data_IF_691321388070
#
_entry.id   IF_691321388070
#
_cell.length_a   1.000
_cell.length_b   1.000
_cell.length_c   1.000
_cell.angle_alpha   90.00
_cell.angle_beta   90.00
_cell.angle_gamma   90.00
#
_symmetry.space_group_name_H-M   'P 1'
#
loop_
_entity.id
_entity.type
_entity.pdbx_description
1 polymer ?
#
# COMPACT_ATOMS: atom_id res chain seq x y z
N UNK A 1 9.14 -8.11 30.50
CA UNK A 1 8.54 -6.06 30.78
C UNK A 1 7.36 -5.96 30.03
N UNK A 2 6.60 -5.28 30.44
CA UNK A 2 4.99 -4.65 29.65
C UNK A 2 5.77 -3.68 28.53
N UNK A 3 5.54 -4.07 27.46
CA UNK A 3 6.01 -2.95 25.98
C UNK A 3 4.85 -1.93 26.55
N UNK A 4 5.26 -0.85 26.85
CA UNK A 4 4.71 0.50 26.96
C UNK A 4 3.96 0.56 25.59
N UNK A 5 2.62 0.96 25.17
CA UNK A 5 1.92 1.33 23.76
C UNK A 5 2.25 2.11 23.23
N UNK A 6 2.41 2.04 21.90
CA UNK A 6 2.79 3.02 21.15
C UNK A 6 1.63 3.84 21.07
N UNK A 7 1.73 5.24 21.19
CA UNK A 7 0.97 6.07 21.31
C UNK A 7 0.78 7.03 20.06
N UNK A 8 -0.61 7.61 19.64
CA UNK A 8 -0.39 8.29 18.21
C UNK A 8 -1.55 8.76 18.27
N UNK A 9 -1.37 9.75 17.56
CA UNK A 9 -2.73 10.85 17.07
C UNK A 9 -3.16 10.06 15.29
N UNK A 10 -4.23 10.79 14.54
CA UNK A 10 -4.76 10.59 13.35
C UNK A 10 -4.63 12.56 12.73
N UNK A 11 -4.29 12.78 11.90
CA UNK A 11 -4.71 13.98 11.19
C UNK A 11 -5.59 13.41 10.44
N UNK A 12 -6.96 13.85 10.51
CA UNK A 12 -7.64 13.98 8.80
C UNK A 12 -9.26 12.84 9.46
N UNK A 13 -10.14 13.38 8.78
CA UNK A 13 -11.39 12.19 9.35
C UNK A 13 -11.76 11.70 8.11
N UNK A 14 -11.28 11.20 7.19
CA UNK A 14 -11.56 11.00 5.90
C UNK A 14 -11.77 9.35 6.10
N UNK A 15 -12.33 8.62 4.86
CA UNK A 15 -12.35 7.07 5.26
C UNK A 15 -11.40 6.37 5.32
N UNK A 16 -9.92 6.72 4.83
CA UNK A 16 -8.82 6.03 5.45
C UNK A 16 -8.24 6.28 6.71
N UNK A 17 -8.73 7.22 7.29
CA UNK A 17 -7.94 7.41 8.53
C UNK A 17 -8.90 6.51 9.62
N UNK A 18 -10.41 5.58 8.91
CA UNK A 18 -10.74 4.51 9.55
C UNK A 18 -9.91 3.02 10.22
N UNK A 19 -8.88 3.00 8.97
CA UNK A 19 -8.51 1.78 8.56
C UNK A 19 -7.65 1.95 10.55
N UNK A 20 -7.00 3.18 10.32
CA UNK A 20 -5.79 3.44 11.74
C UNK A 20 -6.96 3.41 12.93
N UNK A 21 -7.73 3.34 13.12
CA UNK A 21 -9.10 3.46 13.98
C UNK A 21 -9.30 1.93 14.60
N UNK A 22 -9.85 0.98 13.43
CA UNK A 22 -9.75 -0.79 13.44
C UNK A 22 -8.57 -0.92 13.68
N UNK A 23 -7.58 -0.71 13.50
CA UNK A 23 -6.11 -1.41 13.70
C UNK A 23 -5.88 -1.03 15.21
N UNK A 24 -6.45 0.11 15.98
CA UNK A 24 -6.64 0.60 17.34
C UNK A 24 -6.62 -0.61 18.20
N UNK A 25 -8.20 -0.63 17.90
CA UNK A 25 -9.40 -0.87 18.21
C UNK A 25 -8.99 -2.56 17.97
N UNK A 26 -8.77 -3.24 17.19
CA UNK A 26 -8.17 -4.56 17.54
C UNK A 26 -6.63 -5.13 18.12
N UNK A 27 -5.87 -4.02 18.07
CA UNK A 27 -5.11 -4.24 19.10
C UNK A 27 -4.14 -3.35 20.16
N UNK A 28 -5.38 -3.20 21.16
CA UNK A 28 -5.59 -2.12 22.57
C UNK A 28 -4.10 -2.70 23.13
N UNK A 29 -3.56 -3.63 23.38
CA UNK A 29 -2.13 -4.02 23.68
C UNK A 29 -1.17 -3.34 23.13
N UNK A 30 -1.44 -3.10 22.01
CA UNK A 30 0.03 -2.47 21.18
C UNK A 30 -0.39 -1.27 20.52
N UNK A 31 -1.59 -0.70 20.04
CA UNK A 31 -1.58 0.90 20.03
C UNK A 31 -2.77 1.58 20.78
N UNK A 32 -2.15 2.67 21.45
CA UNK A 32 -3.10 3.69 21.80
C UNK A 32 -3.26 4.77 20.73
N UNK A 33 -4.17 5.42 20.73
CA UNK A 33 -5.21 6.40 19.51
C UNK A 33 -5.31 7.36 20.85
N UNK A 34 -4.70 8.49 20.96
CA UNK A 34 -4.83 9.42 22.24
C UNK A 34 -5.88 10.11 21.38
N UNK A 35 -6.01 11.00 20.05
CA UNK A 35 -6.65 11.57 19.43
C UNK A 35 -6.56 11.55 18.34
N UNK A 36 -7.45 11.82 17.29
CA UNK A 36 -8.26 12.44 15.92
C UNK A 36 -8.45 13.87 15.96
N UNK A 37 -7.30 14.70 15.30
CA UNK A 37 -7.49 16.42 15.29
C UNK A 37 -8.03 16.67 14.00
N UNK A 38 -9.49 16.88 14.22
CA UNK A 38 -10.34 17.91 13.54
C UNK A 38 -10.45 19.01 13.32
N UNK A 39 -10.54 20.05 12.18
CA UNK A 39 -10.13 21.04 12.14
C UNK A 39 -11.94 21.84 12.46
N UNK A 40 -12.70 20.94 12.56
CA UNK A 40 -14.23 22.01 12.92
C UNK A 40 -14.66 21.13 14.02
N UNK A 41 -15.23 21.65 14.99
CA UNK A 41 -15.74 21.20 16.44
C UNK A 41 -16.69 20.11 16.07
N UNK A 42 -17.80 20.53 14.97
CA UNK A 42 -19.19 19.59 14.37
C UNK A 42 -18.56 18.13 14.15
N UNK A 43 -17.55 18.32 13.00
CA UNK A 43 -17.05 16.96 12.99
C UNK A 43 -16.32 15.93 13.52
N UNK A 44 -15.62 16.66 14.43
CA UNK A 44 -14.69 16.39 15.90
C UNK A 44 -15.88 15.19 16.38
N UNK A 45 -16.95 16.49 17.21
CA UNK A 45 -17.89 15.36 17.81
C UNK A 45 -18.89 14.37 17.33
N UNK A 46 -19.29 14.51 15.77
CA UNK A 46 -19.86 13.39 15.08
C UNK A 46 -18.51 12.08 15.13
N UNK A 47 -18.00 12.00 14.96
CA UNK A 47 -16.61 11.26 15.00
C UNK A 47 -16.45 10.62 16.02
N UNK A 48 -16.36 11.01 17.42
CA UNK A 48 -16.74 10.98 18.40
C UNK A 48 -17.54 9.96 18.64
N UNK A 49 -18.62 10.71 18.48
CA UNK A 49 -19.83 9.14 18.65
C UNK A 49 -19.87 8.78 18.29
N UNK A 50 -19.59 8.28 16.66
CA UNK A 50 -19.56 7.26 15.25
C UNK A 50 -18.37 6.17 15.89
N UNK A 51 -17.54 6.76 16.33
CA UNK A 51 -16.44 5.91 16.44
C UNK A 51 -15.94 5.42 17.97
N UNK A 52 -16.36 6.08 19.09
CA UNK A 52 -16.51 5.96 20.21
C UNK A 52 -14.93 6.65 20.36
N UNK A 53 -14.34 7.39 19.81
CA UNK A 53 -12.87 7.94 19.83
C UNK A 53 -12.27 9.17 20.63
N UNK A 54 -11.45 9.66 21.24
CA UNK A 54 -11.14 10.90 21.18
C UNK A 54 -10.87 11.80 19.98
N UNK A 55 -10.92 13.03 19.98
CA UNK A 55 -11.25 13.79 19.05
C UNK A 55 -10.93 15.20 19.62
N UNK A 56 -10.44 16.18 19.63
CA UNK A 56 -9.31 16.98 19.10
C UNK A 56 -9.59 18.40 18.17
N UNK A 57 -9.87 19.40 18.61
CA UNK A 57 -9.59 20.25 17.42
C UNK A 57 -8.60 21.53 17.72
N UNK A 58 -7.65 21.13 18.64
CA UNK A 58 -6.50 22.26 19.21
C UNK A 58 -5.30 20.98 18.71
N UNK A 59 -4.05 21.84 17.96
CA UNK A 59 -3.07 21.41 17.41
C UNK A 59 -1.94 21.16 19.09
N UNK A 60 -2.24 21.78 19.57
CA UNK A 60 -1.39 21.80 20.82
C UNK A 60 -1.64 20.88 21.98
N UNK A 61 -2.92 20.72 21.83
CA UNK A 61 -3.85 19.47 22.76
C UNK A 61 -2.87 17.97 21.97
N UNK A 62 -3.17 17.82 20.78
CA UNK A 62 -2.40 16.65 20.35
C UNK A 62 -0.36 16.67 20.78
N UNK A 63 -0.21 17.86 20.59
CA UNK A 63 1.17 18.18 20.75
C UNK A 63 1.96 17.69 22.15
N UNK A 64 0.80 18.24 23.12
CA UNK A 64 0.81 17.95 24.61
C UNK A 64 0.43 16.30 24.68
N UNK A 65 0.03 16.03 23.98
CA UNK A 65 -0.04 14.52 24.20
C UNK A 65 0.81 13.35 24.40
N UNK A 66 2.11 14.17 23.53
CA UNK A 66 3.40 13.25 23.01
C UNK A 66 3.09 11.95 23.09
N UNK A 67 2.45 11.84 21.11
CA UNK A 67 2.14 10.73 20.87
C UNK A 67 3.96 10.23 19.98
N UNK A 68 4.43 8.49 20.23
CA UNK A 68 5.03 8.32 19.60
C UNK A 68 5.25 8.53 18.16
N UNK A 69 4.12 9.08 17.34
CA UNK A 69 3.72 9.34 15.92
C UNK A 69 2.75 10.27 15.90
N UNK A 70 2.22 10.70 14.19
CA UNK A 70 1.39 11.15 13.61
C UNK A 70 0.73 10.34 12.47
N UNK A 71 -0.12 9.90 12.57
CA UNK A 71 -0.79 9.47 10.92
C UNK A 71 -1.65 10.51 10.21
N UNK A 72 -1.04 11.28 9.37
CA UNK A 72 -1.13 11.91 8.74
C UNK A 72 -2.41 11.46 7.09
N UNK A 73 -3.56 11.43 6.83
CA UNK A 73 -4.89 10.95 6.56
C UNK A 73 -5.71 12.26 6.07
N UNK A 74 -5.03 13.30 5.56
CA UNK A 74 -5.37 14.23 4.66
C UNK A 74 -5.82 14.09 2.74
N UNK A 75 -6.25 15.01 2.38
CA UNK A 75 -6.21 15.15 1.04
C UNK A 75 -5.19 14.66 0.03
N UNK A 76 -5.35 13.72 -1.18
CA UNK A 76 -3.76 13.66 -1.97
C UNK A 76 -3.04 15.35 -2.04
N UNK A 77 -4.32 16.28 -2.48
CA UNK A 77 -3.58 17.70 -2.57
C UNK A 77 -2.77 18.17 -1.62
N UNK A 78 -3.24 17.78 0.19
CA UNK A 78 -2.34 18.38 1.46
C UNK A 78 -1.20 17.84 1.95
N UNK A 79 -1.64 16.13 1.42
CA UNK A 79 -0.68 15.31 2.35
C UNK A 79 1.09 15.70 2.39
N UNK A 80 1.36 16.86 1.11
CA UNK A 80 2.68 16.90 1.84
C UNK A 80 3.22 18.19 2.91
N UNK A 81 2.39 19.41 2.32
CA UNK A 81 2.54 20.51 3.26
C UNK A 81 1.70 20.29 4.59
N UNK A 82 0.63 19.32 5.01
CA UNK A 82 0.55 18.57 6.66
C UNK A 82 1.50 18.02 6.52
N UNK A 83 2.02 17.36 5.96
CA UNK A 83 3.05 16.11 6.69
C UNK A 83 4.34 17.30 7.18
N UNK A 84 5.08 18.08 6.03
CA UNK A 84 5.94 19.14 6.55
C UNK A 84 5.63 19.94 8.05
N UNK A 85 4.50 20.11 7.83
CA UNK A 85 3.92 21.45 8.98
C UNK A 85 3.70 20.52 10.35
N UNK A 86 3.57 19.18 10.04
CA UNK A 86 3.41 18.44 11.87
C UNK A 86 5.22 17.79 11.62
N UNK A 87 5.90 17.88 11.26
CA UNK A 87 7.48 17.68 11.56
C UNK A 87 7.70 18.46 11.91
N UNK A 88 7.72 20.28 11.45
CA UNK A 88 8.31 20.95 11.98
C UNK A 88 7.73 21.33 13.63
N UNK A 89 6.75 20.82 14.15
CA UNK A 89 6.37 20.69 15.46
C UNK A 89 6.85 19.50 16.20
N UNK A 90 8.18 18.67 15.64
CA UNK A 90 8.87 17.55 16.32
C UNK A 90 8.46 16.55 16.35
N UNK A 91 7.13 16.59 15.43
CA UNK A 91 6.54 14.61 15.35
C UNK A 91 6.94 13.41 14.26
N UNK A 92 7.26 12.94 15.11
CA UNK A 92 7.46 11.58 13.35
C UNK A 92 6.24 11.40 12.93
N UNK A 93 6.27 11.18 11.43
CA UNK A 93 4.99 11.01 10.55
C UNK A 93 4.80 10.14 9.93
N UNK A 94 3.71 9.58 9.78
CA UNK A 94 3.32 8.02 9.30
C UNK A 94 2.00 8.96 7.76
N UNK A 95 2.77 9.69 6.98
CA UNK A 95 1.48 9.69 6.09
C UNK A 95 0.71 9.04 5.09
N UNK A 96 -0.09 8.92 4.86
CA UNK A 96 -1.00 8.50 3.65
C UNK A 96 -0.20 8.32 2.08
N UNK A 97 -0.42 7.57 1.15
CA UNK A 97 0.05 7.78 -0.55
C UNK A 97 -0.93 8.50 -1.46
N UNK A 98 -0.01 9.22 -2.23
CA UNK A 98 1.71 9.36 -2.23
C UNK A 98 2.10 10.37 -1.57
N UNK A 99 3.43 10.74 -1.87
CA UNK A 99 4.41 11.59 -0.79
C UNK A 99 3.97 12.96 -1.52
N UNK A 100 3.72 12.86 -2.77
CA UNK A 100 3.47 14.40 -3.20
C UNK A 100 3.04 14.03 -4.67
N UNK A 101 2.33 14.93 -5.46
CA UNK A 101 1.31 15.01 -6.32
C UNK A 101 2.49 15.66 -8.05
N UNK A 102 3.09 15.86 -7.67
CA UNK A 102 3.89 16.80 -8.57
C UNK A 102 5.89 17.26 -8.27
N UNK A 103 6.39 17.14 -9.00
CA UNK A 103 7.82 17.10 -8.58
C UNK A 103 8.58 17.80 -7.80
N UNK A 104 7.64 19.19 -7.71
CA UNK A 104 8.53 20.63 -7.16
C UNK A 104 7.70 19.68 -5.20
N UNK A 105 6.76 19.34 -5.44
CA UNK A 105 6.06 18.77 -3.66
C UNK A 105 6.92 17.63 -2.98
N UNK A 106 7.57 16.98 -4.19
CA UNK A 106 8.74 15.74 -3.75
C UNK A 106 9.99 16.06 -3.84
N UNK A 107 10.25 17.35 -4.45
CA UNK A 107 11.70 17.90 -3.93
C UNK A 107 11.55 18.23 -2.72
N UNK A 108 10.69 19.34 -2.56
CA UNK A 108 10.39 20.11 -0.71
C UNK A 108 10.35 18.99 0.07
N UNK A 109 9.57 17.89 0.05
CA UNK A 109 9.53 16.81 1.04
C UNK A 109 10.62 16.15 1.32
N UNK A 110 11.48 16.16 -0.11
CA UNK A 110 13.01 15.43 -0.52
C UNK A 110 14.11 16.28 1.02
N UNK A 111 14.26 17.50 0.31
CA UNK A 111 14.94 18.25 1.13
C UNK A 111 14.76 18.47 2.90
N UNK A 112 13.07 18.66 3.09
CA UNK A 112 12.73 18.95 4.39
C UNK A 112 13.62 17.73 5.34
N UNK A 113 12.97 16.25 4.44
CA UNK A 113 13.04 14.75 5.45
C UNK A 113 14.75 15.12 5.26
N UNK A 114 15.40 14.97 4.45
CA UNK A 114 16.84 15.07 4.80
C UNK A 114 17.32 16.08 5.76
N UNK A 115 17.19 17.18 6.68
CA UNK A 115 17.49 17.76 8.18
C UNK A 115 16.71 16.91 9.07
N UNK A 116 15.52 16.30 9.13
CA UNK A 116 14.27 16.15 10.16
C UNK A 116 14.22 14.61 10.57
N UNK A 117 14.64 13.81 9.27
CA UNK A 117 14.27 12.21 9.42
C UNK A 117 13.94 11.99 10.33
N UNK A 118 12.08 12.43 9.51
CA UNK A 118 10.72 12.03 10.89
C UNK A 118 9.79 11.80 9.46
N UNK A 119 10.15 11.53 8.53
CA UNK A 119 8.47 11.03 7.54
C UNK A 119 8.99 9.92 7.31
N UNK A 120 8.05 9.27 7.28
CA UNK A 120 7.33 7.79 6.48
C UNK A 120 6.63 7.93 6.24
N UNK A 121 6.22 7.36 4.61
CA UNK A 121 4.91 7.00 3.99
C UNK A 121 4.32 5.83 3.98
N UNK A 122 2.96 5.78 4.08
CA UNK A 122 2.03 4.89 4.46
C UNK A 122 1.66 3.35 2.95
N UNK A 123 2.99 3.33 2.48
CA UNK A 123 2.74 2.33 0.92
C UNK A 123 3.17 0.98 1.69
N UNK A 124 1.49 0.73 2.09
CA UNK A 124 1.16 -0.75 3.01
C UNK A 124 1.21 -2.03 1.82
N UNK A 125 1.18 -2.33 0.68
CA UNK A 125 1.10 -2.57 -0.32
C UNK A 125 2.47 -3.71 -0.15
N UNK A 126 3.41 -3.64 0.23
CA UNK A 126 4.61 -4.06 0.17
C UNK A 126 4.47 -5.39 1.84
N UNK A 127 3.84 -4.43 2.39
CA UNK A 127 3.64 -5.36 3.86
C UNK A 127 2.14 -5.83 3.81
N UNK A 128 1.70 -6.35 2.48
CA UNK A 128 0.74 -7.16 2.54
C UNK A 128 1.14 -8.81 2.91
N UNK A 129 0.64 -9.33 3.31
CA UNK A 129 1.34 -10.72 4.02
C UNK A 129 1.80 -11.73 2.47
N UNK A 130 0.56 -11.41 1.52
CA UNK A 130 1.07 -11.92 0.06
C UNK A 130 1.96 -11.66 -0.86
N UNK A 131 2.11 -10.47 -1.16
CA UNK A 131 3.03 -9.37 -1.44
C UNK A 131 4.23 -9.77 -1.18
N UNK A 132 4.49 -10.09 0.47
CA UNK A 132 5.68 -9.72 1.59
C UNK A 132 6.15 -11.49 1.57
N UNK A 133 4.85 -12.14 1.54
CA UNK A 133 5.79 -13.99 0.66
C UNK A 133 6.16 -14.16 -0.43
N UNK A 134 5.52 -13.39 -1.23
CA UNK A 134 6.47 -13.70 -2.76
C UNK A 134 7.72 -12.91 -2.66
N UNK A 135 7.74 -11.73 -2.36
CA UNK A 135 9.20 -11.19 -2.01
C UNK A 135 10.15 -11.81 -1.66
N UNK A 136 9.52 -12.66 -0.12
CA UNK A 136 10.66 -13.16 0.55
C UNK A 136 10.90 -14.53 -0.64
N UNK A 137 9.96 -14.93 -1.34
CA UNK A 137 10.05 -16.25 -1.89
C UNK A 137 11.23 -15.61 -3.34
N UNK A 138 11.31 -14.66 -4.12
CA UNK A 138 11.98 -14.51 -5.49
C UNK A 138 13.47 -13.69 -4.37
N UNK A 139 13.29 -13.77 -3.40
CA UNK A 139 14.81 -13.39 -2.44
C UNK A 139 15.76 -14.46 -1.69
N UNK A 140 14.71 -15.93 -1.79
CA UNK A 140 15.44 -16.78 -1.36
C UNK A 140 16.07 -17.58 -3.16
N UNK A 141 16.10 -16.79 -3.88
CA UNK A 141 16.94 -17.03 -5.51
C UNK A 141 16.21 -18.37 -6.06
N UNK A 142 14.87 -18.95 -5.67
CA UNK A 142 14.28 -20.12 -6.19
C UNK A 142 13.65 -19.83 -7.55
N UNK A 143 13.80 -18.53 -7.97
CA UNK A 143 13.57 -18.52 -9.48
C UNK A 143 14.80 -17.72 -10.04
N UNK A 144 16.02 -17.73 -9.47
CA UNK A 144 17.06 -17.00 -9.98
C UNK A 144 16.84 -15.28 -9.80
N UNK A 145 17.68 -14.37 -10.96
CA UNK A 145 17.63 -13.41 -11.39
C UNK A 145 16.34 -13.25 -11.84
N UNK A 146 15.33 -12.49 -11.61
CA UNK A 146 14.39 -11.64 -12.11
C UNK A 146 14.54 -10.75 -13.22
N UNK A 147 14.46 -11.22 -14.17
CA UNK A 147 14.33 -10.28 -15.61
C UNK A 147 13.72 -9.24 -15.89
N UNK A 148 12.12 -9.89 -15.83
CA UNK A 148 10.62 -9.12 -16.09
C UNK A 148 9.32 -9.45 -15.04
N UNK A 149 8.72 -8.54 -15.41
CA UNK A 149 7.30 -9.34 -14.56
C UNK A 149 5.78 -8.52 -15.30
N UNK A 150 4.81 -9.18 -15.63
CA UNK A 150 3.54 -8.78 -15.82
C UNK A 150 2.36 -8.33 -14.44
N UNK A 151 2.22 -7.16 -14.05
CA UNK A 151 1.50 -7.00 -12.89
C UNK A 151 0.10 -6.49 -13.59
N UNK A 152 -0.41 -6.77 -12.90
CA UNK A 152 -2.13 -6.17 -12.73
C UNK A 152 -2.74 -6.33 -11.60
N UNK A 153 -2.11 -5.54 -10.32
CA UNK A 153 -2.58 -5.71 -8.69
C UNK A 153 -2.74 -4.47 -7.74
N UNK A 154 -2.15 -3.19 -8.11
CA UNK A 154 -2.62 -1.85 -7.38
C UNK A 154 -2.09 -1.20 -8.70
N UNK A 155 -2.81 0.09 -8.94
CA UNK A 155 -3.16 1.09 -9.36
C UNK A 155 -1.63 2.44 -8.96
N UNK A 156 -1.08 2.61 -10.22
CA UNK A 156 -0.30 3.94 -10.29
C UNK A 156 0.79 3.53 -9.17
N UNK A 157 0.73 4.82 -8.02
CA UNK A 157 2.05 4.87 -7.02
C UNK A 157 2.61 3.40 -6.57
N UNK A 158 1.22 2.24 -5.91
CA UNK A 158 1.58 0.99 -5.41
C UNK A 158 1.75 0.16 -6.20
N UNK A 159 1.74 -0.15 -7.82
CA UNK A 159 1.70 -0.55 -8.98
C UNK A 159 3.47 -0.73 -9.07
N UNK A 160 4.02 0.86 -9.18
CA UNK A 160 5.19 1.22 -9.19
C UNK A 160 5.77 1.04 -8.02
N UNK A 161 5.86 0.52 -6.63
CA UNK A 161 6.07 0.14 -5.32
C UNK A 161 6.56 -0.90 -5.61
N UNK A 162 5.31 -1.95 -6.25
CA UNK A 162 5.21 -3.73 -5.89
C UNK A 162 6.18 -3.87 -7.23
N UNK A 163 5.85 -2.86 -8.19
CA UNK A 163 7.19 -3.58 -9.52
C UNK A 163 8.96 -3.64 -9.47
N UNK A 164 9.01 -2.43 -8.53
CA UNK A 164 10.35 -2.34 -8.20
C UNK A 164 10.81 -3.12 -7.09
N UNK A 165 9.97 -3.39 -6.02
CA UNK A 165 10.10 -4.43 -4.89
C UNK A 165 9.68 -5.74 -6.01
N UNK A 166 9.26 -6.29 -6.52
CA UNK A 166 9.40 -7.73 -7.46
C UNK A 166 10.90 -8.09 -8.64
N UNK A 167 10.93 -6.52 -8.92
CA UNK A 167 12.31 -6.96 -9.79
C UNK A 167 13.66 -6.55 -9.23
N UNK A 168 13.69 -5.83 -7.69
CA UNK A 168 14.73 -5.70 -7.03
C UNK A 168 15.35 -4.12 -7.60
N UNK A 169 14.40 -3.72 -7.80
CA UNK A 169 14.96 -2.06 -8.58
C UNK A 169 15.02 -1.11 -6.75
N UNK A 170 16.28 -0.60 -7.34
CA UNK A 170 16.69 0.81 -6.38
C UNK A 170 16.15 2.31 -6.84
N UNK A 171 15.62 3.15 -6.24
CA UNK A 171 14.90 4.04 -6.48
C UNK A 171 15.31 4.69 -7.06
N UNK A 172 16.48 5.32 -6.96
CA UNK A 172 17.81 6.14 -7.96
C UNK A 172 17.76 5.23 -9.33
N UNK A 173 17.24 4.10 -9.74
CA UNK A 173 17.59 3.66 -10.81
C UNK A 173 16.59 4.13 -12.51
N UNK A 174 17.64 4.54 -13.69
CA UNK A 174 16.43 4.99 -14.46
C UNK A 174 15.85 4.13 -15.00
N UNK A 175 14.62 4.76 -15.86
CA UNK A 175 14.38 3.95 -16.48
C UNK A 175 13.58 4.86 -18.04
N UNK A 176 12.74 3.97 -19.31
CA UNK A 176 11.70 4.63 -20.13
C UNK A 176 10.39 4.22 -19.69
N UNK A 177 9.68 4.62 -20.06
CA UNK A 177 8.29 4.71 -20.26
C UNK A 177 7.40 5.13 -21.19
N UNK A 178 6.30 3.50 -21.41
CA UNK A 178 5.79 4.28 -22.09
C UNK A 178 4.23 4.07 -21.69
N UNK A 179 2.94 4.59 -21.89
CA UNK A 179 1.22 4.32 -21.17
C UNK A 179 0.67 4.75 -22.19
N UNK A 180 -0.82 3.47 -21.73
CA UNK A 180 -1.92 4.35 -22.64
C UNK A 180 -3.44 4.35 -21.90
N UNK A 181 -4.15 4.65 -21.93
CA UNK A 181 -5.09 4.71 -21.56
C UNK A 181 -6.37 4.31 -22.35
N UNK A 182 -7.17 2.94 -22.12
CA UNK A 182 -8.44 2.23 -22.41
C UNK A 182 -9.61 2.75 -21.64
N UNK A 183 -10.87 2.28 -22.36
CA UNK A 183 -12.02 2.30 -21.93
C UNK A 183 -12.85 0.92 -22.55
N UNK A 184 -13.64 0.19 -21.38
CA UNK A 184 -14.13 -0.93 -21.76
C UNK A 184 -15.02 -1.28 -20.83
N UNK A 185 -16.21 -1.38 -21.27
CA UNK A 185 -17.84 -1.63 -20.58
C UNK A 185 -17.40 -2.79 -19.34
N UNK A 186 -17.56 -2.48 -18.03
CA UNK A 186 -17.43 -3.54 -17.08
C UNK A 186 -18.43 -3.05 -16.33
N UNK A 187 -19.09 -4.71 -15.67
CA UNK A 187 -20.65 -4.61 -14.74
C UNK A 187 -19.81 -4.15 -13.17
N UNK A 188 -20.43 -2.97 -12.47
CA UNK A 188 -20.39 -2.66 -11.60
C UNK A 188 -20.66 -3.33 -10.44
N UNK A 189 -19.95 -3.93 -9.15
CA UNK A 189 -20.16 -5.10 -8.35
C UNK A 189 -19.84 -4.57 -7.09
N UNK A 190 -19.01 -3.46 -6.75
CA UNK A 190 -18.57 -3.40 -5.14
C UNK A 190 -17.92 -2.11 -5.46
N UNK A 191 -18.28 -0.81 -5.02
CA UNK A 191 -17.94 0.57 -4.80
C UNK A 191 -16.82 0.13 -3.37
N UNK A 192 -16.66 1.30 -2.61
CA UNK A 192 -15.91 1.90 -1.09
C UNK A 192 -17.07 1.75 -0.16
N UNK A 193 -18.40 2.02 -0.83
CA UNK A 193 -19.75 2.38 0.43
C UNK A 193 -20.66 1.31 0.09
N UNK A 194 -20.95 0.65 -1.20
CA UNK A 194 -22.26 -0.02 -1.64
C UNK A 194 -21.72 -1.08 -2.70
N UNK A 195 -22.60 -2.11 -2.21
CA UNK A 195 -22.64 -3.37 -3.08
C UNK A 195 -23.55 -2.85 -4.15
N UNK A 196 -23.38 -3.57 -5.92
CA UNK A 196 -24.48 -3.05 -6.75
C UNK A 196 -24.83 -4.74 -7.47
N UNK A 197 -25.95 -5.23 -7.57
CA UNK A 197 -26.60 -6.53 -7.56
C UNK A 197 -27.40 -6.43 -8.87
N UNK A 198 -27.63 -5.37 -9.80
CA UNK A 198 -28.46 -4.57 -10.63
C UNK A 198 -28.03 -4.86 -12.25
N UNK A 199 -26.97 -5.18 -12.03
CA UNK A 199 -25.92 -5.67 -13.56
C UNK A 199 -25.71 -4.23 -14.41
N UNK A 200 -25.81 -3.23 -13.25
CA UNK A 200 -25.48 -1.96 -14.18
C UNK A 200 -23.69 -2.34 -14.67
N UNK A 201 -23.87 -1.57 -15.91
CA UNK A 201 -22.46 -1.34 -16.90
C UNK A 201 -21.78 0.02 -17.02
N UNK A 202 -20.65 0.10 -16.35
CA UNK A 202 -20.19 1.38 -17.17
C UNK A 202 -18.78 1.28 -17.51
N UNK A 203 -18.59 2.47 -18.58
CA UNK A 203 -17.04 2.29 -19.16
C UNK A 203 -15.96 2.72 -18.07
N UNK A 204 -15.06 1.72 -17.68
CA UNK A 204 -13.69 1.69 -16.48
C UNK A 204 -12.78 1.93 -17.34
N UNK A 205 -11.64 2.56 -16.87
CA UNK A 205 -10.64 3.30 -17.13
C UNK A 205 -9.50 1.99 -16.98
N UNK A 206 -8.80 1.64 -17.87
CA UNK A 206 -7.65 0.86 -17.83
C UNK A 206 -6.50 1.30 -18.33
N UNK A 207 -5.73 1.03 -17.46
CA UNK A 207 -4.14 2.07 -17.66
C UNK A 207 -3.15 0.68 -18.28
N UNK A 208 -2.69 0.85 -19.22
CA UNK A 208 -1.39 0.19 -19.85
C UNK A 208 -0.12 0.52 -19.86
N UNK A 209 1.05 0.33 -19.75
CA UNK A 209 2.47 0.76 -19.48
C UNK A 209 3.39 -0.48 -19.83
N UNK A 210 4.78 0.24 -20.50
CA UNK A 210 5.69 -0.07 -20.19
C UNK A 210 6.98 0.62 -19.30
N UNK A 211 7.28 -0.41 -18.44
CA UNK A 211 8.67 0.71 -17.78
C UNK A 211 9.92 -0.60 -17.74
N UNK A 212 11.12 0.24 -18.62
CA UNK A 212 12.59 -0.21 -19.38
C UNK A 212 13.13 0.31 -18.36
N UNK A 213 13.64 -0.48 -17.28
CA UNK A 213 14.94 -0.14 -16.49
C UNK A 213 16.62 -0.41 -17.04
N UNK A 214 17.31 1.04 -16.86
CA UNK A 214 18.94 0.82 -17.45
C UNK A 214 19.37 -0.67 -17.16
N UNK A 215 19.12 -1.47 -16.40
CA UNK A 215 19.93 -2.48 -16.18
C UNK A 215 18.85 -3.62 -17.04
N UNK A 216 18.56 -3.22 -17.96
CA UNK A 216 17.82 -4.15 -18.87
C UNK A 216 16.59 -5.13 -18.01
N UNK A 217 15.62 -4.76 -17.44
CA UNK A 217 14.83 -5.21 -16.67
C UNK A 217 13.41 -4.78 -17.42
N UNK A 218 12.31 -5.34 -17.28
CA UNK A 218 11.30 -4.89 -17.60
C UNK A 218 10.21 -4.90 -16.76
N UNK A 219 8.99 -4.30 -17.17
CA UNK A 219 7.65 -4.49 -16.33
C UNK A 219 6.59 -3.63 -17.03
N UNK A 220 5.58 -4.94 -17.31
CA UNK A 220 4.53 -4.65 -18.11
C UNK A 220 3.43 -4.20 -17.19
N UNK A 221 2.77 -3.36 -16.92
CA UNK A 221 1.72 -2.48 -16.09
C UNK A 221 -0.07 -2.68 -16.63
N UNK A 222 -0.70 -3.30 -16.07
CA UNK A 222 -2.09 -3.11 -16.45
C UNK A 222 -2.80 -3.37 -15.58
N UNK A 223 -3.87 -2.41 -15.21
CA UNK A 223 -4.67 -1.54 -14.31
C UNK A 223 -5.79 -1.49 -14.42
N UNK A 224 -7.30 -2.18 -13.92
CA UNK A 224 -8.66 -1.84 -14.45
C UNK A 224 -8.84 -1.00 -12.85
N UNK A 225 -9.63 0.04 -13.45
CA UNK A 225 -10.12 0.75 -12.48
C UNK A 225 -11.20 -0.05 -10.89
N UNK A 226 -11.91 -1.02 -12.25
CA UNK A 226 -12.89 -1.50 -11.37
C UNK A 226 -12.04 -2.93 -10.54
N UNK A 227 -11.07 -3.02 -10.28
CA UNK A 227 -10.24 -4.17 -10.35
C UNK A 227 -10.16 -4.57 -8.62
N UNK A 228 -10.06 -3.51 -7.71
CA UNK A 228 -9.59 -3.37 -6.35
C UNK A 228 -10.69 -4.50 -5.13
N UNK A 229 -11.91 -4.33 -5.73
CA UNK A 229 -13.20 -4.51 -4.64
C UNK A 229 -13.99 -5.98 -5.92
N UNK A 230 -13.74 -5.59 -7.39
CA UNK A 230 -15.14 -6.62 -8.23
C UNK A 230 -14.60 -7.95 -7.99
N UNK A 231 -15.77 -8.79 -7.27
CA UNK A 231 -15.55 -10.48 -7.87
C UNK A 231 -14.80 -10.78 -9.29
N UNK A 232 -14.89 -10.31 -9.75
CA UNK A 232 -15.44 -10.16 -11.61
C UNK A 232 -13.64 -9.84 -11.73
N UNK A 233 -13.08 -9.04 -11.64
CA UNK A 233 -11.81 -8.45 -12.20
C UNK A 233 -10.84 -9.00 -10.79
N UNK A 234 -9.72 -10.24 -11.14
CA UNK A 234 -9.07 -10.38 -9.95
C UNK A 234 -7.72 -9.95 -10.42
N UNK A 235 -6.66 -9.52 -9.27
CA UNK A 235 -5.24 -9.14 -9.26
C UNK A 235 -4.79 -10.43 -9.95
N UNK A 236 -3.44 -10.11 -10.84
CA UNK A 236 -2.51 -11.26 -11.11
C UNK A 236 -1.40 -10.58 -11.54
N UNK A 237 0.03 -11.32 -11.66
CA UNK A 237 0.97 -11.00 -11.75
C UNK A 237 1.77 -12.48 -12.49
N UNK A 238 2.74 -11.97 -13.16
CA UNK A 238 3.75 -13.09 -13.60
C UNK A 238 4.69 -12.35 -13.38
N UNK A 239 5.78 -13.29 -13.27
CA UNK A 239 6.88 -12.60 -12.59
C UNK A 239 8.33 -13.70 -12.91
N UNK A 240 9.07 -13.48 -13.62
CA UNK A 240 10.18 -14.27 -14.14
C UNK A 240 11.68 -14.03 -14.36
N UNK A 241 12.39 -15.24 -13.97
CA UNK A 241 13.88 -15.05 -13.65
C UNK A 241 14.80 -16.20 -14.18
N UNK A 242 16.09 -16.58 -14.29
CA UNK A 242 16.83 -17.00 -14.83
C UNK A 242 16.36 -18.37 -14.62
N UNK A 243 15.82 -19.23 -13.56
CA UNK A 243 15.43 -20.34 -12.97
C UNK A 243 14.09 -20.53 -12.59
N UNK A 244 13.17 -19.90 -13.44
CA UNK A 244 11.93 -19.84 -12.61
C UNK A 244 10.82 -18.99 -13.25
N UNK A 245 9.55 -19.27 -13.00
CA UNK A 245 8.55 -18.16 -13.07
C UNK A 245 7.32 -18.03 -11.77
N UNK A 246 7.29 -17.17 -11.68
CA UNK A 246 6.35 -17.48 -10.53
C UNK A 246 4.71 -16.65 -11.07
N UNK A 247 3.54 -16.94 -11.10
CA UNK A 247 2.24 -16.93 -12.06
C UNK A 247 1.39 -16.78 -10.60
N UNK A 248 0.80 -15.83 -10.24
CA UNK A 248 0.18 -15.82 -9.07
C UNK A 248 0.32 -16.34 -7.94
N UNK A 249 -0.32 -17.62 -7.36
CA UNK A 249 -0.28 -18.18 -6.93
C UNK A 249 0.96 -19.82 -6.53
N UNK A 250 1.17 -19.99 -8.16
CA UNK A 250 1.95 -21.15 -8.52
C UNK A 250 3.35 -20.82 -9.10
N UNK A 251 4.65 -21.84 -8.07
CA UNK A 251 5.74 -21.38 -8.69
C UNK A 251 6.11 -22.43 -9.35
N UNK A 252 6.95 -22.36 -10.70
CA UNK A 252 7.69 -22.96 -11.64
C UNK A 252 9.01 -23.05 -11.43
N UNK A 253 10.06 -24.02 -10.98
CA UNK A 253 11.04 -23.58 -10.47
C UNK A 253 12.70 -24.72 -10.93
N UNK A 254 13.75 -24.88 -11.27
CA UNK A 254 14.21 -25.62 -11.22
C UNK A 254 14.77 -26.13 -9.45
N UNK A 255 14.83 -27.67 -9.31
CA UNK A 255 15.67 -28.16 -8.63
C UNK A 255 16.72 -28.11 -7.57
N UNK A 256 17.07 -28.45 -6.96
CA UNK A 256 18.76 -29.07 -6.76
C UNK A 256 19.53 -29.60 -7.62
N UNK A 257 19.08 -30.34 -8.73
CA UNK A 257 19.54 -30.92 -9.77
C UNK A 257 19.25 -30.45 -11.12
N UNK A 258 18.35 -29.38 -11.02
CA UNK A 258 18.04 -28.90 -12.06
C UNK A 258 16.68 -29.80 -12.99
N UNK A 259 15.94 -30.20 -12.18
CA UNK A 259 14.71 -30.80 -12.90
C UNK A 259 13.50 -29.61 -13.26
N UNK A 260 12.87 -29.41 -14.17
CA UNK A 260 11.71 -28.59 -13.72
C UNK A 260 10.78 -29.09 -12.61
N UNK A 261 10.59 -28.33 -11.66
CA UNK A 261 9.46 -28.98 -10.57
C UNK A 261 8.22 -27.63 -10.57
N UNK A 262 7.14 -28.22 -9.94
CA UNK A 262 6.23 -26.81 -9.85
C UNK A 262 5.57 -27.24 -8.76
N UNK A 263 5.23 -25.68 -7.52
CA UNK A 263 4.44 -26.40 -6.59
C UNK A 263 3.62 -24.78 -5.99
N UNK A 264 2.35 -25.07 -5.47
CA UNK A 264 1.70 -23.93 -5.12
C UNK A 264 2.22 -23.03 -4.02
N UNK A 265 1.75 -21.76 -3.35
CA UNK A 265 1.34 -21.36 -2.59
C UNK A 265 0.68 -21.71 -1.75
N UNK A 266 1.11 -22.06 -0.40
CA UNK A 266 0.08 -22.36 0.35
C UNK A 266 -0.22 -21.35 1.34
N UNK A 267 -1.72 -20.74 1.02
CA UNK A 267 -2.48 -19.30 1.70
C UNK A 267 -3.33 -20.18 2.84
N UNK A 268 -2.92 -20.27 4.20
CA UNK A 268 -3.88 -20.38 4.97
C UNK A 268 -5.05 -19.19 5.31
N UNK A 269 -6.37 -19.72 5.63
CA UNK A 269 -7.39 -18.17 5.72
C UNK A 269 -8.20 -18.26 6.53
N UNK A 270 -8.66 -17.66 7.56
CA UNK A 270 -10.08 -17.49 8.38
C UNK A 270 -10.92 -16.73 7.60
N UNK A 271 -12.29 -16.94 7.74
CA UNK A 271 -12.99 -16.17 7.29
C UNK A 271 -13.71 -15.25 8.77
N UNK A 272 -13.78 -14.03 8.69
CA UNK A 272 -13.83 -12.99 9.88
C UNK A 272 -15.46 -12.54 9.49
N UNK A 273 -16.91 -12.57 10.28
CA UNK A 273 -17.81 -11.95 10.29
C UNK A 273 -17.70 -10.49 11.06
N UNK A 274 -17.80 -9.33 10.54
CA UNK A 274 -17.73 -8.37 11.63
C UNK A 274 -19.01 -7.49 11.41
N UNK A 275 -19.81 -8.22 10.45
CA UNK A 275 -21.19 -7.10 10.74
C UNK A 275 -21.25 -5.65 10.42
N UNK A 276 -20.08 -5.47 9.76
CA UNK A 276 -20.25 -4.07 9.44
C UNK A 276 -21.16 -3.29 8.15
N UNK A 277 -21.72 -2.62 8.89
CA UNK A 277 -22.88 -1.88 7.74
C UNK A 277 -22.04 -2.03 6.16
N UNK A 278 -20.81 -1.79 6.18
CA UNK A 278 -19.44 -1.68 4.79
C UNK A 278 -20.11 -2.65 4.44
N UNK A 279 -20.09 -3.07 3.01
CA UNK A 279 -19.85 -4.55 2.58
C UNK A 279 -18.56 -4.90 2.04
N UNK A 280 -17.47 -4.08 2.38
CA UNK A 280 -16.11 -4.03 2.42
C UNK A 280 -15.01 -4.86 3.15
N UNK A 281 -16.13 -4.76 4.35
CA UNK A 281 -15.77 -5.07 5.89
C UNK A 281 -16.64 -6.12 6.57
N UNK A 282 -17.89 -5.84 6.26
CA UNK A 282 -18.56 -6.98 6.89
C UNK A 282 -18.16 -8.57 7.16
N UNK A 283 -17.21 -8.89 5.81
CA UNK A 283 -16.65 -10.66 5.90
C UNK A 283 -15.15 -9.81 5.19
N UNK A 284 -14.12 -10.30 5.92
CA UNK A 284 -12.93 -10.51 5.66
C UNK A 284 -12.46 -11.59 5.43
N UNK A 285 -11.49 -11.84 4.88
CA UNK A 285 -10.28 -12.92 4.59
C UNK A 285 -9.13 -12.46 5.68
N UNK A 286 -9.02 -13.56 6.55
CA UNK A 286 -7.78 -12.99 7.52
C UNK A 286 -6.89 -14.39 7.12
N UNK A 287 -5.18 -13.54 6.93
CA UNK A 287 -4.00 -14.87 6.92
C UNK A 287 -3.63 -15.23 8.13
N UNK A 288 -3.98 -16.26 7.82
CA UNK A 288 -2.94 -17.06 9.31
C UNK A 288 -1.67 -17.78 8.82
N UNK A 289 -1.20 -18.27 7.67
CA UNK A 289 0.09 -17.95 7.43
C UNK A 289 0.41 -18.58 6.22
N UNK A 290 1.28 -17.99 5.50
CA UNK A 290 1.96 -18.27 4.15
C UNK A 290 3.17 -19.49 4.09
N UNK A 291 2.98 -20.17 3.32
CA UNK A 291 4.46 -21.16 3.05
C UNK A 291 4.64 -21.71 1.92
N UNK A 292 5.72 -22.24 1.38
CA UNK A 292 5.72 -22.78 0.35
C UNK A 292 6.53 -23.97 0.65
N UNK A 293 6.14 -25.12 0.09
CA UNK A 293 7.10 -26.57 0.58
C UNK A 293 7.51 -26.91 1.86
N UNK A 294 6.09 -26.80 2.85
CA UNK A 294 6.52 -26.79 3.83
C UNK A 294 7.13 -25.19 4.74
N UNK A 295 7.84 -24.77 3.92
CA UNK A 295 8.54 -23.60 4.64
C UNK A 295 7.58 -22.24 4.91
N UNK A 296 7.60 -21.84 6.09
CA UNK A 296 6.94 -20.47 6.66
C UNK A 296 7.17 -19.33 5.83
N UNK A 297 6.43 -18.42 5.11
CA UNK A 297 7.19 -17.16 4.43
C UNK A 297 7.16 -16.09 5.03
N UNK A 298 5.37 -16.37 5.63
CA UNK A 298 4.74 -15.44 6.43
C UNK A 298 3.84 -16.01 7.42
N UNK A 299 4.11 -15.30 8.35
CA UNK A 299 2.56 -15.45 9.98
C UNK A 299 2.61 -14.16 10.58
N UNK A 300 1.88 -13.78 11.23
CA UNK A 300 1.18 -12.33 12.03
C UNK A 300 1.76 -12.78 12.85
N UNK A 301 2.52 -11.57 13.32
CA UNK A 301 3.78 -11.66 14.72
C UNK A 301 2.69 -11.30 15.93
N UNK A 302 1.88 -10.54 15.58
CA UNK A 302 0.73 -10.63 16.54
C UNK A 302 -0.51 -11.49 17.14
N UNK A 303 -0.42 -12.55 16.27
CA UNK A 303 -1.78 -13.34 15.99
C UNK A 303 -2.85 -12.89 15.65
N UNK A 304 -3.92 -13.58 15.15
CA UNK A 304 -5.18 -13.16 14.58
C UNK A 304 -5.51 -12.17 15.40
N UNK A 305 -5.49 -10.93 15.02
CA UNK A 305 -6.33 -10.03 15.40
C UNK A 305 -8.03 -9.68 14.43
N UNK A 306 -8.77 -10.13 14.03
CA UNK A 306 -9.10 -10.30 12.59
C UNK A 306 -9.55 -8.89 12.13
N UNK A 307 -8.24 -8.49 11.50
CA UNK A 307 -7.71 -7.38 10.56
C UNK A 307 -7.53 -8.20 9.36
N UNK A 308 -7.76 -7.52 8.11
CA UNK A 308 -8.34 -7.46 6.58
C UNK A 308 -6.40 -7.18 5.95
N UNK A 309 -5.90 -7.63 4.97
CA UNK A 309 -4.57 -7.75 4.60
C UNK A 309 -4.30 -6.17 4.84
N UNK A 310 -4.73 -5.60 3.85
CA UNK A 310 -4.65 -4.14 4.12
C UNK A 310 -4.33 -3.35 5.63
N UNK A 311 -5.19 -4.15 6.62
CA UNK A 311 -5.06 -3.22 7.82
C UNK A 311 -4.41 -4.07 8.78
N UNK A 312 -3.70 -5.77 8.31
CA UNK A 312 -3.01 -5.87 8.65
C UNK A 312 -1.44 -5.32 8.48
N UNK A 313 -1.17 -4.79 7.36
CA UNK A 313 -0.04 -4.26 6.39
C UNK A 313 -0.17 -2.93 7.23
N UNK A 314 -0.85 -2.46 7.25
CA UNK A 314 -1.07 -0.71 7.48
C UNK A 314 -0.28 -1.18 9.71
N UNK A 315 -0.90 -1.81 10.34
CA UNK A 315 -0.40 -2.22 11.70
C UNK A 315 1.00 -2.47 11.92
N UNK A 316 1.21 -3.00 10.74
CA UNK A 316 2.80 -3.45 10.70
C UNK A 316 3.82 -2.36 10.08
N UNK A 317 2.82 -1.09 9.43
CA UNK A 317 3.88 0.01 9.21
C UNK A 317 3.53 1.11 10.70
N UNK A 318 2.30 1.09 11.18
CA UNK A 318 2.16 2.14 12.08
C UNK A 318 2.95 1.27 13.38
N UNK A 319 3.23 -0.18 13.84
CA UNK A 319 4.45 -0.76 14.58
C UNK A 319 5.99 -0.27 14.28
N UNK A 320 6.42 -0.50 13.05
CA UNK A 320 7.26 0.43 12.54
C UNK A 320 7.84 1.70 12.54
N UNK A 321 6.74 2.39 11.99
CA UNK A 321 7.08 3.85 12.77
C UNK A 321 7.30 4.64 13.79
N UNK A 322 6.70 3.31 14.80
CA UNK A 322 6.17 3.84 16.11
C UNK A 322 8.06 3.66 16.50
N UNK A 323 8.91 2.16 16.33
CA UNK A 323 10.04 2.05 16.10
C UNK A 323 10.86 3.26 15.77
N UNK A 324 10.72 3.49 14.57
CA UNK A 324 11.70 4.35 14.03
C UNK A 324 11.50 5.71 14.82
N UNK A 325 10.52 6.64 15.66
CA UNK A 325 10.12 7.47 16.04
C UNK A 325 11.26 7.41 17.75
N UNK A 326 10.79 6.38 17.85
CA UNK A 326 11.66 5.92 19.14
C UNK A 326 13.67 5.79 18.91
N UNK A 327 13.51 5.84 17.65
CA UNK A 327 15.09 5.51 17.37
C UNK A 327 15.91 3.79 17.39
N UNK A 328 14.80 3.25 17.63
CA UNK A 328 15.23 1.81 17.81
C UNK A 328 14.52 1.02 16.20
N UNK A 329 14.64 1.67 15.34
CA UNK A 329 14.71 0.69 14.36
C UNK A 329 14.50 1.87 12.99
N UNK A 330 15.00 1.69 11.86
CA UNK A 330 15.10 1.89 10.30
C UNK A 330 13.51 2.65 10.32
N UNK A 331 13.63 3.83 9.48
CA UNK A 331 12.56 3.80 8.52
C UNK A 331 11.96 2.72 8.43
N UNK A 332 10.74 2.25 8.16
CA UNK A 332 10.10 1.20 7.11
C UNK A 332 10.01 1.08 5.79
N UNK A 333 10.10 2.77 5.21
CA UNK A 333 9.53 2.63 3.77
C UNK A 333 10.67 4.44 3.76
N UNK A 334 12.07 3.93 2.58
CA UNK A 334 12.40 4.70 2.45
C UNK A 334 12.01 6.16 1.87
N UNK A 335 12.27 7.38 2.51
CA UNK A 335 11.87 8.53 1.49
C UNK A 335 12.13 8.72 0.25
N UNK A 336 13.35 8.14 -0.16
CA UNK A 336 14.07 7.69 -1.52
C UNK A 336 12.57 6.94 -2.57
N UNK A 337 12.33 5.77 -1.85
CA UNK A 337 11.69 4.34 -2.47
C UNK A 337 10.33 5.58 -2.51
N UNK A 338 9.69 5.82 -1.57
CA UNK A 338 8.24 7.09 -1.34
C UNK A 338 8.10 8.35 -2.83
N UNK A 339 9.53 8.83 -2.58
CA UNK A 339 9.61 10.01 -3.73
C UNK A 339 10.04 9.08 -5.23
N UNK A 340 10.49 7.78 -5.55
CA UNK A 340 10.58 7.26 -7.18
C UNK A 340 9.12 6.95 -7.42
N UNK A 341 8.67 6.07 -6.17
CA UNK A 341 7.17 5.67 -6.67
C UNK A 341 6.19 6.69 -6.97
N UNK A 342 6.12 7.68 -6.14
CA UNK A 342 5.16 8.98 -7.04
C UNK A 342 5.86 9.84 -7.96
N UNK A 343 7.23 9.98 -8.35
CA UNK A 343 7.56 10.25 -9.37
C UNK A 343 7.50 8.89 -10.62
N UNK A 344 7.10 8.07 -10.47
CA UNK A 344 6.48 7.18 -11.46
C UNK A 344 5.38 7.20 -11.91
N UNK A 345 4.32 7.50 -10.56
CA UNK A 345 3.08 7.98 -10.79
C UNK A 345 2.89 8.57 -11.45
N UNK A 346 3.42 9.74 -11.58
CA UNK A 346 3.38 11.16 -11.84
C UNK A 346 3.74 11.16 -13.33
N UNK A 347 4.82 9.85 -13.77
CA UNK A 347 5.35 10.20 -15.69
C UNK A 347 4.11 9.37 -15.80
N UNK A 348 3.62 8.27 -15.60
CA UNK A 348 2.90 7.54 -15.80
C UNK A 348 1.59 8.33 -16.01
N UNK A 349 1.21 9.06 -15.17
CA UNK A 349 -0.44 9.91 -15.61
C UNK A 349 0.14 10.81 -16.44
N UNK A 350 1.35 11.36 -16.52
CA UNK A 350 1.59 12.12 -17.40
C UNK A 350 1.47 11.64 -19.21
N UNK A 351 2.20 10.56 -19.19
CA UNK A 351 2.68 9.76 -20.47
C UNK A 351 0.80 8.88 -21.15
N UNK A 352 0.39 8.71 -19.88
CA UNK A 352 -0.93 8.48 -20.44
C UNK A 352 -2.35 9.03 -20.57
N UNK A 353 -1.82 10.13 -20.23
CA UNK A 353 -2.62 11.41 -21.12
C UNK A 353 -2.15 12.16 -22.27
N UNK A 354 -1.16 12.16 -22.74
CA UNK A 354 -0.04 12.66 -23.82
C UNK A 354 -1.04 11.57 -25.03
N UNK A 355 -1.37 10.67 -25.29
CA UNK A 355 -1.62 9.86 -26.02
C UNK A 355 -2.45 10.57 -26.99
N UNK A 356 -1.58 10.94 -28.17
CA UNK A 356 -2.23 11.36 -29.35
C UNK A 356 -2.76 9.70 -30.29
N UNK A 357 -4.06 9.93 -30.33
CA UNK A 357 -4.26 8.63 -31.35
C UNK A 357 -3.78 8.17 -32.31
N UNK A 358 -3.14 7.29 -32.11
CA UNK A 358 -2.46 6.05 -32.85
C UNK A 358 -3.62 5.91 -34.00
N UNK A 359 -3.14 6.55 -35.63
CA UNK A 359 -4.22 6.00 -36.49
C UNK A 359 -4.64 4.80 -36.65
N UNK A 360 -6.04 4.41 -36.75
CA UNK A 360 -6.19 3.55 -37.56
C UNK A 360 -5.74 2.84 -38.31
N UNK A 361 -4.75 1.71 -38.11
CA UNK A 361 -4.43 0.98 -39.57
C UNK A 361 -5.78 0.48 -40.45
N UNK A 362 -5.89 1.14 -41.14
CA UNK A 362 -6.71 0.91 -42.16
C UNK A 362 -7.00 -0.74 -43.29
N UNK A 363 -7.85 -1.24 -42.37
CA UNK A 363 -7.20 -3.12 -43.08
C UNK A 363 -8.47 -3.23 -44.23
#
# INVERSE_FOLDING_TARGET
>A
MHMDRYHFIIVGSGWRAMYYVRVAKAMPELFCLDAMYCRRQEKADKIAQEYGINTVTSIDDCINMRPDFAVIAVSKASICDTAIEWMDRGMTVLSETPAGLDTESLFRMYEYNKAVQKQVVAEQYREYPHNKAVIRLIKSGIIGDVSCMNISLAHEYHGASLMRAYLGINPGMKYSLTAKNYTFPTTETLTRYERYTDGRIADKKRCVASFEFENGKVAWYDFDSEQYRSPIRKNTYKIQGTRGEIIDDKVYYLDENNNGAEADIDIKTRIVNRGDINPNFAVIREVESISFQGKVLYQPAHGLCGLSEDETAIAALMEKTALYSRGMGPSPYSIEDALADAYAMIRLNAMAKADKPVGKADL
#
